data_IF_166577361874
#
_entry.id   IF_166577361874
#
_cell.length_a   1.000
_cell.length_b   1.000
_cell.length_c   1.000
_cell.angle_alpha   90.00
_cell.angle_beta   90.00
_cell.angle_gamma   90.00
#
_symmetry.space_group_name_H-M   'P 1'
#
loop_
_entity.id
_entity.type
_entity.pdbx_description
1 polymer ?
#
# COMPACT_ATOMS: atom_id res chain seq x y z
N UNK A 1 36.28 9.37 -29.24
CA UNK A 1 36.69 8.59 -27.97
C UNK A 1 36.35 9.75 -26.46
N UNK A 2 36.69 10.74 -26.69
CA UNK A 2 36.80 11.40 -25.51
C UNK A 2 35.47 12.70 -25.27
N UNK A 3 34.54 12.56 -26.85
CA UNK A 3 33.11 12.92 -27.02
C UNK A 3 32.39 11.87 -25.85
N UNK A 4 32.14 10.76 -26.20
CA UNK A 4 31.65 9.65 -25.74
C UNK A 4 31.59 9.36 -23.93
N UNK A 5 33.27 9.85 -23.66
CA UNK A 5 32.82 10.30 -21.86
C UNK A 5 32.25 11.29 -21.66
N UNK A 6 32.16 12.36 -22.17
CA UNK A 6 31.61 13.18 -21.68
C UNK A 6 30.20 13.37 -21.63
N UNK A 7 29.23 12.77 -22.75
CA UNK A 7 28.01 12.71 -22.45
C UNK A 7 27.59 11.86 -21.42
N UNK A 8 28.43 10.04 -21.20
CA UNK A 8 28.00 9.50 -20.19
C UNK A 8 28.17 10.41 -18.75
N UNK A 9 29.27 10.93 -18.40
CA UNK A 9 29.16 11.54 -17.75
C UNK A 9 27.96 12.45 -17.10
N UNK A 10 27.41 12.84 -18.36
CA UNK A 10 26.41 14.13 -17.92
C UNK A 10 24.92 13.62 -17.80
N UNK A 11 24.91 12.41 -18.58
CA UNK A 11 23.52 12.03 -18.46
C UNK A 11 23.53 11.20 -17.03
N UNK A 12 24.56 10.48 -16.58
CA UNK A 12 24.48 9.98 -14.96
C UNK A 12 24.35 11.31 -14.10
N UNK A 13 24.69 12.73 -14.10
CA UNK A 13 24.74 13.70 -13.32
C UNK A 13 22.96 13.93 -13.61
N UNK A 14 22.84 14.32 -14.23
CA UNK A 14 21.20 14.18 -14.53
C UNK A 14 20.51 13.09 -14.22
N UNK A 15 20.80 12.01 -13.77
CA UNK A 15 19.82 11.18 -13.41
C UNK A 15 20.08 11.12 -11.50
N UNK A 16 21.06 11.32 -11.37
CA UNK A 16 21.38 12.23 -9.76
C UNK A 16 20.82 13.56 -9.27
N UNK A 17 20.68 14.23 -10.68
CA UNK A 17 19.89 15.66 -10.01
C UNK A 17 18.07 15.72 -10.22
N UNK A 18 17.75 14.49 -11.12
CA UNK A 18 16.45 14.09 -10.59
C UNK A 18 16.14 13.37 -9.69
N UNK A 19 17.07 12.24 -9.29
CA UNK A 19 16.90 11.49 -7.95
C UNK A 19 16.83 12.48 -6.36
N UNK A 20 17.41 13.40 -6.57
CA UNK A 20 17.84 14.46 -5.98
C UNK A 20 16.15 15.50 -5.53
N UNK A 21 15.73 15.55 -6.39
CA UNK A 21 14.39 16.46 -6.18
C UNK A 21 13.20 15.69 -6.40
N UNK A 22 13.67 14.49 -6.51
CA UNK A 22 12.36 13.44 -6.27
C UNK A 22 11.36 13.41 -5.10
N UNK A 23 12.04 14.04 -3.81
CA UNK A 23 10.84 14.08 -3.06
C UNK A 23 10.67 15.46 -2.57
N UNK A 24 11.21 16.53 -2.97
CA UNK A 24 10.46 17.84 -2.73
C UNK A 24 10.03 18.22 -3.90
N UNK A 25 10.45 17.82 -5.18
CA UNK A 25 9.84 18.87 -6.55
C UNK A 25 9.87 17.61 -7.39
N UNK A 26 9.02 16.74 -7.18
CA UNK A 26 8.86 15.41 -8.05
C UNK A 26 7.95 15.71 -9.85
N UNK A 27 7.65 17.22 -9.94
CA UNK A 27 7.55 17.25 -11.11
C UNK A 27 8.60 18.13 -11.95
N UNK A 28 9.48 18.68 -11.23
CA UNK A 28 10.76 19.06 -11.27
C UNK A 28 11.99 17.76 -12.24
N UNK A 29 11.78 16.41 -11.09
CA UNK A 29 12.19 15.28 -10.95
C UNK A 29 11.92 14.92 -12.68
N UNK A 30 10.16 14.63 -12.83
CA UNK A 30 10.08 14.43 -13.74
C UNK A 30 10.66 15.09 -15.22
N UNK A 31 10.13 16.83 -15.18
CA UNK A 31 11.11 17.20 -16.06
C UNK A 31 12.29 17.42 -16.73
N UNK A 32 12.98 16.96 -15.58
CA UNK A 32 14.68 16.51 -16.03
C UNK A 32 14.45 15.05 -16.34
N UNK A 33 13.81 14.13 -16.31
CA UNK A 33 13.96 12.33 -16.76
C UNK A 33 12.92 12.76 -18.21
N UNK A 34 12.18 13.33 -18.53
CA UNK A 34 11.60 13.56 -19.74
C UNK A 34 12.57 14.26 -20.69
N UNK A 35 13.67 14.86 -20.17
CA UNK A 35 14.84 15.09 -20.97
C UNK A 35 16.29 13.99 -21.79
N UNK A 36 15.97 13.59 -20.83
CA UNK A 36 16.67 12.66 -20.88
C UNK A 36 16.32 11.46 -22.16
N UNK A 37 17.40 11.44 -23.37
CA UNK A 37 17.23 10.09 -24.55
C UNK A 37 17.86 8.99 -23.71
N UNK A 38 16.22 8.35 -23.02
CA UNK A 38 16.71 6.36 -22.96
C UNK A 38 17.38 5.56 -23.92
N UNK A 39 17.36 6.08 -25.35
CA UNK A 39 17.85 5.30 -26.15
C UNK A 39 19.46 5.21 -26.08
N UNK A 40 20.51 6.64 -25.17
CA UNK A 40 21.38 6.68 -25.41
C UNK A 40 22.23 5.85 -23.88
N UNK A 41 21.53 5.88 -22.78
CA UNK A 41 21.88 4.87 -21.62
C UNK A 41 22.45 4.01 -21.77
N UNK A 42 23.45 3.58 -21.40
CA UNK A 42 24.72 2.60 -22.02
C UNK A 42 25.41 1.58 -21.47
N UNK A 43 24.58 1.21 -20.21
CA UNK A 43 24.24 0.18 -19.33
C UNK A 43 22.54 -0.15 -18.72
N UNK A 44 22.73 -1.40 -18.66
CA UNK A 44 21.34 -2.24 -18.04
C UNK A 44 21.15 -1.33 -16.91
N UNK A 45 22.22 -0.98 -15.97
CA UNK A 45 22.10 -0.44 -14.77
C UNK A 45 21.47 0.86 -14.70
N UNK A 46 21.93 1.68 -16.01
CA UNK A 46 21.68 2.94 -16.17
C UNK A 46 19.88 3.19 -16.62
N UNK A 47 19.75 2.16 -17.59
CA UNK A 47 18.52 2.07 -18.21
C UNK A 47 17.75 1.80 -17.08
N UNK A 48 17.83 0.77 -15.90
CA UNK A 48 16.92 0.36 -14.76
C UNK A 48 17.11 1.64 -13.56
N UNK A 49 17.81 2.42 -13.77
CA UNK A 49 18.12 3.31 -12.42
C UNK A 49 17.14 4.93 -13.82
N UNK A 50 16.72 4.94 -14.59
CA UNK A 50 16.19 5.65 -15.28
C UNK A 50 14.88 5.35 -14.96
N UNK A 51 14.05 3.85 -15.22
CA UNK A 51 13.32 3.22 -15.34
C UNK A 51 12.64 3.49 -14.20
N UNK A 52 13.34 3.15 -13.12
CA UNK A 52 12.85 3.09 -11.77
C UNK A 52 12.35 4.45 -11.50
N UNK A 53 13.30 5.63 -11.63
CA UNK A 53 12.86 7.13 -11.31
C UNK A 53 12.59 7.87 -11.83
N UNK A 54 11.77 7.17 -13.37
CA UNK A 54 10.74 7.98 -14.26
C UNK A 54 9.34 7.16 -13.90
N UNK A 55 9.09 5.99 -13.35
CA UNK A 55 7.98 5.45 -12.51
C UNK A 55 7.74 6.35 -11.42
N UNK A 56 8.45 6.33 -10.72
CA UNK A 56 8.71 7.28 -9.38
C UNK A 56 7.84 8.86 -9.37
N UNK A 57 8.70 9.14 -10.80
CA UNK A 57 8.15 10.50 -11.00
C UNK A 57 6.92 10.67 -11.70
N UNK A 58 6.44 9.61 -12.26
CA UNK A 58 5.00 9.78 -12.73
C UNK A 58 4.03 9.76 -11.11
N UNK A 59 4.29 8.40 -10.54
CA UNK A 59 3.40 7.89 -9.33
C UNK A 59 3.06 9.22 -8.66
N UNK A 60 4.39 9.92 -8.45
CA UNK A 60 4.60 11.21 -7.35
C UNK A 60 3.98 12.55 -8.21
N UNK A 61 3.68 12.49 -9.39
CA UNK A 61 2.96 13.24 -9.70
C UNK A 61 1.66 12.98 -10.25
N UNK A 62 1.09 11.65 -9.69
CA UNK A 62 -0.27 11.74 -9.62
C UNK A 62 -0.61 10.91 -11.45
N UNK A 63 0.20 10.50 -12.21
CA UNK A 63 -0.17 10.03 -13.63
C UNK A 63 0.15 8.80 -13.17
N UNK A 64 -0.80 7.98 -13.52
CA UNK A 64 -1.23 6.58 -13.47
C UNK A 64 -0.53 5.84 -14.60
N UNK A 65 -0.18 4.72 -14.36
CA UNK A 65 0.14 3.84 -15.63
C UNK A 65 0.29 2.29 -15.59
N UNK A 66 -0.24 1.71 -16.64
CA UNK A 66 -1.01 0.93 -16.40
C UNK A 66 -0.12 -0.23 -17.48
N UNK A 67 1.02 0.33 -17.75
CA UNK A 67 1.85 -0.67 -18.87
C UNK A 67 3.15 -0.77 -17.92
N UNK A 68 3.82 -1.53 -18.32
CA UNK A 68 4.88 -2.02 -17.47
C UNK A 68 6.41 -1.64 -18.84
N UNK A 69 6.44 -0.67 -19.56
CA UNK A 69 7.31 -0.59 -20.92
C UNK A 69 8.38 0.74 -20.14
N UNK A 70 7.49 1.53 -19.20
CA UNK A 70 8.54 2.17 -18.62
C UNK A 70 9.46 1.60 -17.19
N UNK A 71 8.90 1.01 -16.63
CA UNK A 71 9.19 -0.06 -15.76
C UNK A 71 10.13 -1.36 -16.26
N UNK A 72 10.20 -1.44 -17.23
CA UNK A 72 10.24 -3.00 -17.79
C UNK A 72 12.20 -2.78 -17.17
N UNK A 73 12.76 -2.09 -17.71
CA UNK A 73 14.27 -2.45 -17.66
C UNK A 73 14.26 -2.34 -16.19
N UNK A 74 14.18 -2.19 -15.25
CA UNK A 74 14.06 -1.89 -13.44
C UNK A 74 13.65 -3.53 -13.10
N UNK A 75 12.28 -4.11 -13.71
CA UNK A 75 11.65 -5.25 -13.44
C UNK A 75 13.34 -6.39 -13.59
N UNK A 76 13.47 -5.71 -14.83
CA UNK A 76 14.48 -7.15 -15.12
C UNK A 76 15.56 -7.16 -14.56
N UNK A 77 16.24 -6.40 -14.34
CA UNK A 77 17.62 -5.79 -13.66
C UNK A 77 17.55 -5.80 -12.38
N UNK A 78 17.24 -4.83 -11.63
CA UNK A 78 17.34 -4.87 -10.00
C UNK A 78 16.48 -6.52 -8.74
N UNK A 79 16.03 -6.83 -9.45
CA UNK A 79 15.31 -8.25 -8.38
C UNK A 79 16.51 -9.09 -8.26
N UNK A 80 17.78 -9.49 -9.23
CA UNK A 80 18.87 -9.62 -9.33
C UNK A 80 19.71 -9.17 -8.70
N UNK A 81 20.14 -8.06 -9.22
CA UNK A 81 20.97 -6.91 -9.14
C UNK A 81 21.26 -5.41 -8.54
N UNK A 82 19.78 -5.21 -8.12
CA UNK A 82 19.70 -4.06 -6.98
C UNK A 82 20.23 -3.87 -5.69
N UNK A 83 19.74 -2.83 -5.09
CA UNK A 83 20.31 -2.57 -3.66
C UNK A 83 19.03 -2.83 -3.17
N UNK A 84 18.83 -3.29 -2.02
CA UNK A 84 17.39 -3.54 -1.34
C UNK A 84 16.34 -2.49 -1.37
N UNK A 85 16.84 -0.82 -1.24
CA UNK A 85 15.83 0.07 -2.16
C UNK A 85 15.36 0.09 -2.95
N UNK A 86 16.74 -0.54 -4.34
CA UNK A 86 16.04 -0.57 -5.52
C UNK A 86 15.16 -1.76 -6.38
N UNK A 87 15.29 -2.93 -5.16
CA UNK A 87 14.07 -3.73 -5.18
C UNK A 87 12.97 -3.40 -4.47
N UNK A 88 13.42 -3.16 -3.33
CA UNK A 88 11.75 -2.49 -2.69
C UNK A 88 11.02 -1.55 -4.19
N UNK A 89 11.72 -0.78 -4.40
CA UNK A 89 11.34 0.26 -4.88
C UNK A 89 10.43 -0.15 -6.71
N UNK A 90 11.50 -0.84 -7.09
CA UNK A 90 11.10 -1.85 -7.98
C UNK A 90 9.92 -2.66 -8.09
N UNK A 91 9.49 -3.42 -6.90
CA UNK A 91 8.50 -4.44 -6.48
C UNK A 91 6.92 -3.05 -6.34
N UNK A 92 7.07 -2.27 -5.50
CA UNK A 92 6.41 -1.01 -5.31
C UNK A 92 5.66 -0.90 -6.81
N UNK A 93 6.88 -0.12 -7.69
CA UNK A 93 5.69 0.51 -9.24
C UNK A 93 5.13 -0.77 -9.32
N UNK A 94 5.83 -1.90 -9.81
CA UNK A 94 5.46 -3.20 -10.08
C UNK A 94 3.99 -3.16 -9.81
N UNK A 95 3.80 -3.04 -8.63
CA UNK A 95 2.57 -3.76 -7.61
C UNK A 95 1.61 -2.71 -7.96
N UNK A 96 1.92 -0.56 -7.94
CA UNK A 96 1.20 -0.07 -8.65
C UNK A 96 0.62 -0.03 -9.82
N UNK A 97 1.05 -0.58 -10.99
CA UNK A 97 0.91 -0.62 -11.99
C UNK A 97 -0.02 -1.50 -12.23
N UNK A 98 -0.39 -2.92 -11.17
CA UNK A 98 -0.95 -4.09 -11.62
C UNK A 98 -2.30 -3.41 -10.66
N UNK A 99 -2.05 -2.78 -9.51
CA UNK A 99 -3.47 -1.86 -8.77
C UNK A 99 -4.10 -0.55 -9.93
N UNK A 100 -3.19 -0.28 -10.97
CA UNK A 100 -4.13 0.93 -11.26
C UNK A 100 -4.89 -0.20 -12.58
N UNK A 101 -4.48 -1.38 -13.08
CA UNK A 101 -4.79 -2.16 -13.69
C UNK A 101 -6.52 -2.83 -13.20
N UNK A 102 -6.52 -2.76 -11.63
CA UNK A 102 -7.36 -3.41 -10.86
C UNK A 102 -6.86 -5.13 -10.42
N UNK A 103 -5.51 -5.42 -10.98
CA UNK A 103 -5.39 -6.37 -10.76
C UNK A 103 -4.54 -6.55 -9.52
N UNK A 104 -5.79 -6.54 -8.33
CA UNK A 104 -4.86 -6.69 -7.08
C UNK A 104 -4.56 -7.81 -6.49
N UNK A 105 -4.52 -9.36 -6.91
CA UNK A 105 -3.62 -10.36 -6.88
C UNK A 105 -2.13 -10.29 -7.23
N UNK A 106 -2.18 -9.96 -8.28
CA UNK A 106 -0.79 -9.44 -8.78
C UNK A 106 -0.10 -8.56 -8.02
N UNK A 107 -0.78 -7.63 -8.02
CA UNK A 107 0.04 -6.78 -6.81
C UNK A 107 0.43 -6.54 -5.33
N UNK A 108 -0.66 -7.75 -4.72
CA UNK A 108 -0.37 -8.29 -3.57
C UNK A 108 1.17 -8.87 -3.87
N UNK A 109 0.84 -9.96 -4.84
CA UNK A 109 2.21 -10.55 -4.84
C UNK A 109 3.57 -9.57 -4.75
N UNK A 110 3.57 -8.59 -5.64
CA UNK A 110 4.61 -7.48 -6.09
C UNK A 110 4.63 -7.04 -4.86
N UNK A 111 3.16 -6.23 -3.31
CA UNK A 111 4.15 -6.11 -2.52
C UNK A 111 4.63 -6.64 -1.32
N UNK A 112 4.06 -8.21 -1.42
CA UNK A 112 5.03 -9.11 -0.29
C UNK A 112 6.65 -9.39 -0.77
N UNK A 113 6.74 -9.32 -2.07
CA UNK A 113 8.00 -9.46 -1.94
C UNK A 113 8.71 -8.44 -2.37
N UNK A 114 8.43 -6.67 -2.60
CA UNK A 114 9.08 -5.51 -1.38
C UNK A 114 9.31 -5.95 -0.51
N UNK A 115 7.92 -6.58 0.46
CA UNK A 115 8.07 -6.11 2.10
C UNK A 115 9.38 -6.70 2.65
N UNK A 116 9.61 -7.95 1.78
CA UNK A 116 10.71 -9.10 2.01
C UNK A 116 12.57 -7.88 2.49
N UNK A 117 12.11 -6.70 1.51
CA UNK A 117 13.28 -5.64 1.55
C UNK A 117 13.16 -4.22 2.55
N UNK A 118 12.06 -4.11 3.06
CA UNK A 118 11.47 -3.15 4.09
C UNK A 118 12.97 -2.97 4.72
N UNK A 119 12.95 -4.28 5.60
CA UNK A 119 14.06 -4.18 6.48
C UNK A 119 15.30 -3.43 6.21
N UNK A 120 15.83 -3.87 4.93
CA UNK A 120 16.91 -4.10 4.96
C UNK A 120 17.19 -2.83 3.82
N UNK A 121 16.44 -2.25 3.47
CA UNK A 121 16.33 -1.00 2.80
C UNK A 121 16.49 0.19 3.80
N UNK A 122 17.00 1.09 3.13
CA UNK A 122 17.36 2.64 4.01
C UNK A 122 16.43 3.75 3.34
N UNK A 123 15.16 3.93 2.55
CA UNK A 123 14.24 4.42 2.13
C UNK A 123 13.16 3.67 3.06
N UNK A 124 13.18 4.31 4.42
CA UNK A 124 12.10 3.95 5.15
C UNK A 124 10.64 4.91 4.58
N UNK A 125 10.99 5.79 3.99
CA UNK A 125 9.66 6.07 3.00
C UNK A 125 8.76 5.32 2.42
N UNK A 126 9.98 4.70 1.53
CA UNK A 126 9.14 4.26 0.26
C UNK A 126 9.17 2.88 0.52
N UNK A 127 9.46 2.18 2.09
CA UNK A 127 8.78 0.63 3.22
C UNK A 127 7.47 1.61 3.16
N UNK A 128 7.32 2.36 3.91
CA UNK A 128 6.26 2.74 4.65
C UNK A 128 4.86 2.97 3.49
N UNK A 129 5.14 3.49 2.38
CA UNK A 129 4.30 3.42 1.49
C UNK A 129 3.79 2.01 0.76
N UNK A 130 4.35 0.81 0.76
CA UNK A 130 4.65 -0.30 -0.21
C UNK A 130 3.77 -0.67 1.09
N UNK A 131 3.70 -0.75 2.88
CA UNK A 131 2.73 -1.38 3.42
C UNK A 131 1.48 -1.15 3.70
N UNK A 132 1.35 0.46 3.41
CA UNK A 132 -0.34 1.47 2.94
C UNK A 132 -1.18 0.61 1.91
N UNK A 133 0.11 0.78 0.38
CA UNK A 133 -0.24 0.19 -0.85
C UNK A 133 -0.76 -1.20 -0.31
N UNK A 134 -0.06 -2.20 0.44
CA UNK A 134 -0.91 -3.25 0.10
C UNK A 134 -2.00 -3.16 1.55
N UNK A 135 -1.80 -2.49 2.61
CA UNK A 135 -2.95 -2.48 3.45
C UNK A 135 -4.44 -1.79 2.54
N UNK A 136 -4.22 -1.29 1.58
CA UNK A 136 -5.59 -0.70 0.68
C UNK A 136 -6.33 -1.95 -0.32
N UNK A 137 -5.04 -3.40 -0.73
CA UNK A 137 -5.75 -4.68 -1.16
C UNK A 137 -6.11 -4.51 0.04
N UNK A 138 -5.74 -5.09 1.49
CA UNK A 138 -6.38 -5.82 2.60
C UNK A 138 -8.16 -5.34 3.20
N UNK A 139 -7.52 -4.08 2.87
CA UNK A 139 -9.25 -3.70 3.00
C UNK A 139 -10.23 -3.66 2.31
N UNK A 140 -9.96 -3.80 1.32
CA UNK A 140 -10.99 -4.09 -0.12
C UNK A 140 -11.55 -5.18 -0.35
N UNK A 141 -10.99 -6.59 0.81
CA UNK A 141 -11.41 -8.21 1.00
C UNK A 141 -11.42 -8.20 2.03
N UNK A 142 -11.11 -7.29 3.10
CA UNK A 142 -12.21 -7.17 4.44
C UNK A 142 -10.71 -7.89 5.51
N UNK A 143 -9.85 -8.21 5.01
CA UNK A 143 -8.56 -8.65 5.93
C UNK A 143 -8.50 -7.66 7.04
N UNK A 144 -9.53 -7.39 7.83
CA UNK A 144 -9.11 -6.19 9.05
C UNK A 144 -7.56 -6.46 9.81
N UNK A 145 -7.64 -7.42 10.54
CA UNK A 145 -6.49 -8.06 10.99
C UNK A 145 -5.06 -7.55 10.42
N UNK A 146 -5.29 -8.11 9.24
CA UNK A 146 -3.89 -8.20 8.04
C UNK A 146 -3.63 -6.55 7.81
N UNK A 147 -4.85 -5.68 7.66
CA UNK A 147 -4.79 -4.36 7.40
C UNK A 147 -4.70 -3.41 8.66
N UNK A 148 -4.64 -3.83 9.73
CA UNK A 148 -4.75 -3.26 11.22
C UNK A 148 -2.93 -3.04 11.69
N UNK A 149 -2.42 -4.54 11.07
CA UNK A 149 -1.16 -4.79 11.18
C UNK A 149 0.12 -3.95 10.28
N UNK A 150 -0.27 -3.49 9.13
CA UNK A 150 0.23 -3.24 8.38
C UNK A 150 0.49 -1.52 8.44
N UNK A 151 -0.83 -0.86 8.61
CA UNK A 151 -0.73 0.12 9.07
C UNK A 151 -0.28 0.68 10.05
N UNK A 152 -0.26 -0.20 11.08
CA UNK A 152 0.41 0.26 12.13
C UNK A 152 1.77 0.18 12.31
N UNK A 153 2.63 -0.94 11.83
CA UNK A 153 3.70 -1.12 10.76
C UNK A 153 4.08 0.27 10.27
N UNK A 154 3.24 0.83 9.23
CA UNK A 154 3.30 2.04 8.33
C UNK A 154 3.61 3.18 9.32
N UNK A 155 2.52 3.31 9.98
CA UNK A 155 2.84 4.39 10.89
C UNK A 155 3.94 4.52 11.86
N UNK A 156 4.38 3.48 12.46
CA UNK A 156 5.88 3.70 12.79
C UNK A 156 7.07 3.63 12.39
N UNK A 157 7.14 3.72 11.33
CA UNK A 157 7.97 3.83 9.96
C UNK A 157 8.21 5.57 10.13
N UNK A 158 6.75 5.97 9.51
CA UNK A 158 6.77 7.72 9.30
C UNK A 158 7.11 8.45 10.34
N UNK A 159 6.40 7.67 11.58
CA UNK A 159 7.01 8.49 12.76
C UNK A 159 8.61 8.27 12.89
N UNK A 160 9.56 7.25 12.95
CA UNK A 160 10.69 7.00 13.14
C UNK A 160 11.19 8.56 11.90
N UNK A 161 10.76 8.72 10.58
CA UNK A 161 11.07 9.92 9.61
C UNK A 161 10.49 11.03 9.78
N UNK A 162 9.23 11.38 10.82
CA UNK A 162 8.91 12.81 11.14
C UNK A 162 7.55 13.16 10.22
N UNK A 163 7.37 12.16 9.61
CA UNK A 163 5.92 12.56 8.48
C UNK A 163 4.98 11.92 9.55
N UNK A 164 5.11 13.25 10.26
CA UNK A 164 3.54 12.93 10.88
C UNK A 164 1.84 13.13 10.51
N UNK A 165 2.01 13.91 9.39
CA UNK A 165 0.76 13.35 8.49
C UNK A 165 0.69 12.49 7.84
N UNK A 166 1.66 11.66 7.44
CA UNK A 166 1.04 10.49 7.02
C UNK A 166 1.25 9.28 8.02
N UNK A 167 1.62 9.27 9.51
CA UNK A 167 1.67 8.86 10.67
C UNK A 167 0.21 8.90 10.91
N UNK A 168 -0.63 9.71 10.98
CA UNK A 168 -1.99 10.15 11.06
C UNK A 168 -2.88 9.90 10.29
N UNK A 169 -2.41 9.19 8.68
CA UNK A 169 -3.41 8.82 8.06
C UNK A 169 -3.19 7.59 8.27
N UNK A 170 -2.28 6.95 8.33
CA UNK A 170 -1.90 5.42 8.92
C UNK A 170 -2.92 4.88 10.08
N UNK A 171 -2.64 5.70 11.16
CA UNK A 171 -3.50 5.40 12.25
C UNK A 171 -4.90 5.67 12.40
N UNK A 172 -5.71 6.72 11.05
CA UNK A 172 -6.68 6.69 11.00
C UNK A 172 -7.40 5.35 10.06
N UNK A 173 -6.60 5.02 9.29
CA UNK A 173 -7.30 3.87 8.51
C UNK A 173 -6.98 2.85 9.93
N UNK A 174 -6.39 2.63 11.25
CA UNK A 174 -6.34 1.58 12.03
C UNK A 174 -7.53 2.24 13.01
N UNK A 175 -7.86 3.06 13.19
CA UNK A 175 -9.33 3.92 13.48
C UNK A 175 -10.39 3.26 12.95
N UNK A 176 -10.76 3.53 11.41
CA UNK A 176 -11.98 3.17 10.89
C UNK A 176 -11.89 1.28 10.92
N UNK A 177 -11.01 0.85 10.92
CA UNK A 177 -10.99 -1.11 11.46
C UNK A 177 -11.70 -1.22 12.36
N UNK A 178 -11.16 -0.17 13.35
CA UNK A 178 -11.64 -0.71 14.87
C UNK A 178 -13.21 -0.64 14.77
N UNK A 179 -13.39 0.96 14.15
CA UNK A 179 -14.86 1.28 14.48
C UNK A 179 -15.56 0.03 13.37
N UNK A 180 -14.99 -0.22 12.66
CA UNK A 180 -15.85 -1.37 11.54
C UNK A 180 -15.72 -2.83 12.36
N UNK A 181 -15.25 -2.99 12.71
CA UNK A 181 -15.31 -4.03 14.24
C UNK A 181 -15.97 -4.09 15.76
N UNK A 182 -16.48 -2.97 15.32
CA UNK A 182 -16.87 -2.46 16.48
C UNK A 182 -16.23 -2.37 18.23
N UNK A 183 -14.80 -2.42 17.88
CA UNK A 183 -13.61 -2.69 19.05
C UNK A 183 -13.65 -2.04 19.85
N UNK A 184 -14.50 -1.02 21.03
CA UNK A 184 -14.48 0.26 21.20
C UNK A 184 -13.18 0.50 22.35
N UNK A 185 -12.73 -0.45 23.10
CA UNK A 185 -11.46 -0.47 23.74
C UNK A 185 -10.04 -0.45 22.52
N UNK A 186 -10.15 -0.86 21.78
CA UNK A 186 -9.01 -1.05 20.66
C UNK A 186 -9.25 0.40 20.47
N UNK A 187 -10.60 0.57 19.49
CA UNK A 187 -10.03 2.47 19.02
C UNK A 187 -10.18 3.64 19.71
N UNK A 188 -10.62 3.36 20.91
CA UNK A 188 -10.09 4.21 22.28
C UNK A 188 -8.71 4.16 22.09
N UNK A 189 -7.86 3.32 22.20
CA UNK A 189 -6.37 2.87 22.42
C UNK A 189 -5.87 3.94 21.23
N UNK A 190 -6.39 3.70 19.82
CA UNK A 190 -5.47 3.77 18.66
C UNK A 190 -5.69 5.52 18.94
N UNK A 191 -7.30 6.17 19.02
CA UNK A 191 -7.49 7.25 18.69
C UNK A 191 -7.05 8.67 20.01
N UNK A 192 -6.78 7.63 21.01
CA UNK A 192 -5.96 8.26 22.14
C UNK A 192 -4.13 8.97 21.53
N UNK A 193 -4.03 8.06 20.95
CA UNK A 193 -2.41 7.86 20.15
C UNK A 193 -2.81 9.32 18.77
N UNK A 194 -3.44 8.75 18.24
CA UNK A 194 -3.24 9.48 17.07
C UNK A 194 -3.83 11.60 17.85
N UNK A 195 -4.82 11.41 18.59
CA UNK A 195 -5.69 12.80 19.33
C UNK A 195 -4.29 13.69 20.02
N UNK A 196 -3.19 12.71 20.52
CA UNK A 196 -1.97 13.24 21.25
C UNK A 196 -1.08 13.75 19.70
N UNK A 197 -0.56 13.14 19.06
CA UNK A 197 -0.08 13.74 17.53
C UNK A 197 -1.03 15.09 17.05
N UNK A 198 -2.20 15.06 17.02
CA UNK A 198 -3.01 16.27 16.65
C UNK A 198 -2.42 17.47 17.43
N UNK A 199 -2.34 17.28 19.12
CA UNK A 199 -2.22 17.99 20.56
C UNK A 199 -0.78 18.93 19.73
N UNK A 200 0.10 17.56 19.76
CA UNK A 200 1.61 18.22 19.03
C UNK A 200 1.64 18.90 17.86
N UNK A 201 0.58 19.01 17.41
CA UNK A 201 0.40 19.32 15.53
C UNK A 201 -0.99 19.59 15.06
N UNK A 202 -1.42 20.87 15.57
CA UNK A 202 -2.83 21.28 15.35
C UNK A 202 -3.25 21.34 14.02
N UNK A 203 -2.46 22.00 13.23
CA UNK A 203 -2.77 22.20 11.68
C UNK A 203 -3.09 20.76 10.95
N UNK A 204 -2.99 19.37 11.34
CA UNK A 204 -3.24 18.33 11.34
C UNK A 204 -4.21 17.70 11.29
N UNK A 205 -5.29 18.47 12.24
CA UNK A 205 -6.26 17.88 13.02
C UNK A 205 -7.39 17.73 12.05
N UNK A 206 -7.08 18.24 11.01
CA UNK A 206 -8.17 18.26 9.65
C UNK A 206 -7.92 16.52 9.07
N UNK A 207 -7.17 15.80 9.44
CA UNK A 207 -6.74 14.22 9.04
C UNK A 207 -7.75 13.68 9.77
N UNK A 208 -7.73 13.68 11.73
CA UNK A 208 -8.90 13.10 12.07
C UNK A 208 -10.29 13.60 12.45
N UNK A 209 -10.67 14.62 11.63
CA UNK A 209 -11.70 14.92 12.17
C UNK A 209 -13.38 14.19 11.57
N UNK A 210 -12.94 13.91 10.21
CA UNK A 210 -13.91 12.77 9.52
C UNK A 210 -13.89 11.09 10.60
N UNK A 211 -12.78 11.05 10.74
CA UNK A 211 -13.08 9.80 12.04
C UNK A 211 -13.40 9.99 12.99
N UNK A 212 -13.25 11.38 13.63
CA UNK A 212 -13.92 11.61 15.10
C UNK A 212 -15.61 11.42 14.70
N UNK A 213 -16.04 12.09 13.54
CA UNK A 213 -17.60 11.82 13.52
C UNK A 213 -18.00 10.33 13.30
N UNK A 214 -17.59 9.65 12.35
CA UNK A 214 -17.73 8.03 12.45
C UNK A 214 -17.55 7.51 13.97
N UNK A 215 -16.50 7.83 14.97
CA UNK A 215 -16.50 7.22 16.06
C UNK A 215 -17.64 7.42 16.88
N UNK A 216 -18.12 8.94 16.87
CA UNK A 216 -18.94 9.52 17.79
C UNK A 216 -20.30 9.14 17.47
N UNK A 217 -20.54 8.59 15.73
CA UNK A 217 -21.94 7.60 15.04
C UNK A 217 -22.05 6.56 15.69
N UNK A 218 -20.89 5.54 16.32
CA UNK A 218 -20.60 4.50 16.15
C UNK A 218 -20.63 3.71 17.81
N UNK A 219 -19.76 4.51 18.44
CA UNK A 219 -19.65 4.61 19.60
C UNK A 219 -20.23 6.03 20.98
N UNK A 220 -20.31 7.18 20.53
CA UNK A 220 -21.02 8.00 21.15
C UNK A 220 -22.63 8.01 21.17
N UNK A 221 -23.46 9.41 22.50
CA UNK A 221 -24.65 9.41 22.59
C UNK A 221 -25.28 10.52 21.69
N UNK A 222 -26.32 11.03 21.56
CA UNK A 222 -26.76 11.90 21.15
C UNK A 222 -26.28 13.13 21.06
N UNK A 223 -25.64 13.58 22.76
CA UNK A 223 -24.92 14.68 23.05
C UNK A 223 -23.76 14.78 22.45
N UNK A 224 -23.12 13.74 21.95
CA UNK A 224 -21.13 13.57 21.68
C UNK A 224 -21.88 13.92 20.65
N UNK A 225 -22.82 13.32 19.47
CA UNK A 225 -23.10 14.00 18.39
C UNK A 225 -23.58 14.93 17.79
N UNK A 226 -24.50 15.60 18.25
CA UNK A 226 -24.30 17.16 18.29
C UNK A 226 -23.49 17.49 18.63
N UNK A 227 -22.72 17.50 19.58
CA UNK A 227 -21.98 18.68 19.83
C UNK A 227 -20.58 18.90 18.87
N UNK A 228 -20.29 17.26 18.37
CA UNK A 228 -19.26 17.67 17.06
C UNK A 228 -20.06 18.03 15.87
N UNK A 229 -21.16 17.70 15.24
CA UNK A 229 -21.86 18.65 14.07
C UNK A 229 -21.88 19.98 14.05
N UNK A 230 -21.24 20.87 14.72
CA UNK A 230 -21.23 22.36 14.70
C UNK A 230 -19.56 22.22 13.98
N UNK A 231 -18.56 21.01 14.04
CA UNK A 231 -17.85 21.54 13.22
C UNK A 231 -17.78 21.01 11.81
N UNK A 232 -18.57 20.44 11.55
CA UNK A 232 -18.98 19.88 10.03
C UNK A 232 -20.35 20.50 9.15
N UNK A 233 -20.17 22.32 8.78
CA UNK A 233 -20.63 22.42 8.21
C UNK A 233 -21.30 22.02 6.78
N UNK A 234 -22.49 21.30 6.17
CA UNK A 234 -23.08 20.57 5.07
C UNK A 234 -22.48 21.09 4.27
N UNK A 235 -22.36 22.19 4.20
CA UNK A 235 -22.35 23.38 2.67
C UNK A 235 -20.85 23.42 2.43
N UNK A 236 -19.82 22.67 3.37
CA UNK A 236 -18.66 22.88 3.25
C UNK A 236 -17.46 22.01 3.50
N UNK A 237 -18.07 20.60 3.28
CA UNK A 237 -17.88 19.06 2.85
C UNK A 237 -17.72 18.66 2.41
N UNK A 238 -17.37 17.72 2.09
CA UNK A 238 -16.74 16.54 0.91
C UNK A 238 -17.97 16.13 0.95
N UNK A 239 -18.53 15.31 -0.69
CA UNK A 239 -19.67 14.29 -0.47
C UNK A 239 -19.31 12.95 0.82
N UNK A 240 -18.42 12.80 0.51
CA UNK A 240 -18.03 11.65 1.41
C UNK A 240 -18.69 11.59 3.10
N UNK A 241 -17.88 12.38 3.31
CA UNK A 241 -18.33 13.54 4.95
C UNK A 241 -19.94 13.92 5.15
N UNK A 242 -20.46 14.32 4.02
CA UNK A 242 -21.43 14.93 3.91
C UNK A 242 -22.91 13.92 4.26
N UNK A 243 -22.16 12.34 3.75
CA UNK A 243 -23.02 10.81 4.14
C UNK A 243 -23.13 10.48 6.04
N UNK A 244 -22.16 11.23 6.42
CA UNK A 244 -22.01 10.78 7.97
C UNK A 244 -22.45 11.92 8.67
N UNK A 245 -22.53 13.15 7.71
CA UNK A 245 -23.07 14.26 8.46
C UNK A 245 -24.95 13.92 8.39
N UNK A 246 -25.35 13.75 7.38
CA UNK A 246 -26.66 13.54 7.39
C UNK A 246 -27.07 11.94 8.34
N UNK A 247 -26.21 10.91 8.58
CA UNK A 247 -26.64 10.01 9.71
C UNK A 247 -26.86 10.51 10.75
N UNK A 248 -25.83 11.36 11.33
CA UNK A 248 -25.49 12.31 12.52
C UNK A 248 -26.89 12.73 12.74
N UNK A 249 -27.19 13.65 11.90
CA UNK A 249 -28.42 14.48 11.62
C UNK A 249 -30.02 13.51 12.08
N UNK A 250 -30.18 12.28 11.52
CA UNK A 250 -31.03 11.55 11.69
C UNK A 250 -30.98 10.68 13.04
N UNK A 251 -29.71 10.42 13.57
CA UNK A 251 -29.64 10.08 14.85
C UNK A 251 -29.95 10.72 16.07
N UNK A 252 -29.85 11.86 15.68
CA UNK A 252 -30.14 12.78 16.86
C UNK A 252 -31.65 13.16 16.84
N UNK A 253 -32.46 12.43 15.61
CA UNK A 253 -33.71 12.98 15.31
C UNK A 253 -34.16 13.86 14.74
N UNK A 254 -33.38 14.63 13.99
CA UNK A 254 -33.62 15.39 12.81
C UNK A 254 -33.54 15.12 11.82
N UNK A 255 -35.15 14.56 11.28
CA UNK A 255 -34.41 13.36 10.07
C UNK A 255 -34.84 14.62 8.62
N UNK A 256 -35.17 15.20 9.15
CA UNK A 256 -35.28 16.67 7.91
C UNK A 256 -34.21 16.84 7.51
N UNK A 257 -33.34 17.33 8.48
CA UNK A 257 -31.56 17.96 8.01
C UNK A 257 -31.35 16.66 6.91
N UNK A 258 -31.27 15.69 7.76
CA UNK A 258 -30.65 14.68 7.39
C UNK A 258 -30.88 14.03 5.94
N UNK A 259 -32.59 14.01 5.64
CA UNK A 259 -33.04 13.98 4.02
C UNK A 259 -32.11 15.73 3.28
N UNK A 260 -31.76 16.65 3.46
CA UNK A 260 -32.10 17.52 2.91
C UNK A 260 -30.30 17.65 2.41
N UNK A 261 -29.64 17.07 3.69
CA UNK A 261 -28.17 17.33 3.35
C UNK A 261 -27.85 15.57 2.69
N UNK A 262 -28.15 14.34 2.34
CA UNK A 262 -28.30 13.53 1.63
C UNK A 262 -28.62 13.98 0.26
N UNK A 263 -29.80 14.67 0.48
CA UNK A 263 -30.04 15.13 -1.48
C UNK A 263 -29.67 16.26 -1.63
N UNK A 264 -28.74 16.63 -1.30
CA UNK A 264 -27.67 18.00 -1.86
C UNK A 264 -26.21 16.98 -1.72
N UNK A 265 -25.83 15.82 -2.26
CA UNK A 265 -24.79 15.03 -2.56
C UNK A 265 -24.98 14.89 -4.08
N UNK A 266 -24.04 14.87 -4.66
CA UNK A 266 -23.96 14.81 -6.34
C UNK A 266 -24.42 13.91 -6.94
N UNK A 267 -25.38 13.54 -7.60
CA UNK A 267 -25.93 11.94 -7.94
C UNK A 267 -25.07 11.90 -8.89
N UNK A 268 -24.02 12.15 -9.61
CA UNK A 268 -22.59 11.85 -10.32
C UNK A 268 -21.47 11.56 -9.88
N UNK A 269 -21.73 12.24 -8.61
CA UNK A 269 -20.52 11.47 -7.71
C UNK A 269 -20.32 9.92 -7.32
N UNK A 270 -18.94 9.48 -7.00
CA UNK A 270 -18.62 7.67 -7.12
C UNK A 270 -19.26 7.63 -5.33
N UNK A 271 -19.46 8.72 -4.46
CA UNK A 271 -20.18 8.58 -3.14
C UNK A 271 -21.25 7.71 -3.44
N UNK A 272 -22.51 7.87 -4.40
CA UNK A 272 -23.64 7.61 -4.26
C UNK A 272 -23.67 5.86 -4.88
N UNK A 273 -22.29 5.69 -4.87
CA UNK A 273 -21.86 4.00 -5.37
C UNK A 273 -21.53 3.26 -4.10
N UNK A 274 -21.17 3.92 -3.56
CA UNK A 274 -20.70 3.35 -2.29
C UNK A 274 -22.15 2.30 -1.45
N UNK A 275 -21.01 1.56 -0.85
CA UNK A 275 -22.12 0.92 0.56
C UNK A 275 -22.60 1.85 1.39
N UNK A 276 -21.70 2.12 2.02
CA UNK A 276 -21.89 3.60 3.17
C UNK A 276 -23.01 4.26 3.11
N UNK A 277 -23.11 5.50 1.58
CA UNK A 277 -24.33 6.03 1.25
C UNK A 277 -25.51 4.94 1.32
N UNK A 278 -25.74 3.94 0.21
CA UNK A 278 -26.55 3.04 0.03
C UNK A 278 -27.02 3.05 1.45
N UNK A 279 -26.45 2.50 2.44
CA UNK A 279 -27.02 2.08 3.63
C UNK A 279 -27.79 3.10 4.69
N UNK A 280 -26.63 4.14 4.57
CA UNK A 280 -27.09 5.83 5.46
C UNK A 280 -28.48 5.92 4.55
N UNK A 281 -28.53 6.00 3.46
CA UNK A 281 -29.70 6.27 3.04
C UNK A 281 -30.91 5.56 3.01
N UNK A 282 -30.75 4.35 3.21
CA UNK A 282 -32.00 3.54 4.02
C UNK A 282 -32.36 3.64 5.05
N UNK A 283 -31.67 3.50 6.19
CA UNK A 283 -31.67 4.58 7.69
C UNK A 283 -32.14 5.68 7.37
N UNK A 284 -31.74 6.56 6.75
CA UNK A 284 -32.73 7.93 6.53
C UNK A 284 -33.89 7.81 6.56
N UNK A 285 -34.20 6.86 5.19
CA UNK A 285 -35.56 7.08 4.48
C UNK A 285 -36.72 6.06 5.97
N UNK A 286 -36.21 5.30 6.26
CA UNK A 286 -36.76 4.66 6.91
C UNK A 286 -37.50 5.01 8.55
N UNK A 287 -35.94 6.19 8.84
CA UNK A 287 -36.14 6.67 10.19
C UNK A 287 -36.99 8.29 9.89
N UNK A 288 -37.11 8.27 8.21
CA UNK A 288 -38.56 9.54 8.17
C UNK A 288 -39.65 8.68 7.61
N UNK A 289 -39.85 7.70 7.68
CA UNK A 289 -41.16 6.64 7.30
C UNK A 289 -41.11 6.66 5.85
N UNK A 290 -40.74 6.75 5.29
CA UNK A 290 -40.82 6.45 4.14
C UNK A 290 -40.18 5.42 3.15
N UNK A 291 -40.60 4.22 3.72
CA UNK A 291 -40.53 3.31 3.72
C UNK A 291 -40.53 2.15 2.95
N UNK A 292 -41.31 2.56 1.68
CA UNK A 292 -40.60 1.83 0.08
C UNK A 292 -39.44 2.41 -0.24
N UNK A 293 -39.17 3.68 -0.05
CA UNK A 293 -38.13 4.07 -0.87
C UNK A 293 -36.82 3.23 0.24
N UNK A 294 -37.11 3.15 1.48
CA UNK A 294 -36.23 2.81 2.27
C UNK A 294 -35.91 1.50 2.17
N UNK A 295 -36.80 0.72 1.17
CA UNK A 295 -36.58 -0.73 1.01
C UNK A 295 -36.16 -1.22 -0.78
N UNK A 296 -36.34 -0.05 -0.94
CA UNK A 296 -35.62 0.08 -2.30
C UNK A 296 -34.25 -0.02 -2.19
N UNK A 297 -33.58 1.50 -1.49
CA UNK A 297 -32.31 2.01 -0.75
C UNK A 297 -31.48 0.54 -0.36
N UNK A 298 -32.18 -0.29 0.34
CA UNK A 298 -31.90 -1.26 1.48
C UNK A 298 -31.68 -2.60 0.47
N UNK A 299 -32.22 -3.06 -0.37
CA UNK A 299 -32.24 -3.98 -1.38
C UNK A 299 -31.07 -4.16 -2.56
N UNK A 300 -30.85 -2.22 -2.73
CA UNK A 300 -29.54 -1.87 -3.44
C UNK A 300 -28.37 -2.26 -2.47
N UNK A 301 -28.38 -1.79 -1.47
CA UNK A 301 -26.94 -2.29 -0.28
C UNK A 301 -26.98 -3.63 -0.29
N UNK A 302 -27.70 -4.80 0.34
CA UNK A 302 -27.75 -5.74 0.29
C UNK A 302 -27.57 -6.52 -1.26
N UNK A 303 -27.65 -6.07 -2.34
CA UNK A 303 -27.60 -6.75 -3.39
C UNK A 303 -25.52 -6.56 -3.80
N UNK A 304 -25.19 -5.55 -3.20
CA UNK A 304 -23.57 -4.94 -3.45
C UNK A 304 -22.88 -5.87 -2.65
N UNK A 305 -23.28 -6.03 -1.39
CA UNK A 305 -22.91 -6.99 0.09
C UNK A 305 -22.88 -8.15 -0.08
N UNK A 306 -23.86 -8.99 -0.83
CA UNK A 306 -23.79 -10.28 -1.29
C UNK A 306 -22.78 -10.39 -2.80
N UNK A 307 -22.85 -9.70 -3.67
CA UNK A 307 -21.77 -9.61 -4.51
C UNK A 307 -20.31 -9.55 -4.08
N UNK A 308 -19.91 -8.38 -2.79
CA UNK A 308 -18.96 -8.39 -2.32
C UNK A 308 -18.61 -9.83 -1.50
N UNK A 309 -19.27 -10.27 -1.19
CA UNK A 309 -19.41 -11.44 -0.28
C UNK A 309 -19.18 -12.77 -1.09
N UNK A 310 -19.61 -12.67 -2.59
CA UNK A 310 -19.28 -13.76 -3.47
C UNK A 310 -18.26 -13.87 -3.92
N UNK A 311 -17.52 -12.36 -3.86
CA UNK A 311 -16.06 -12.06 -4.48
C UNK A 311 -15.17 -12.54 -3.40
N UNK A 312 -15.25 -12.33 -2.53
CA UNK A 312 -14.18 -12.28 -1.00
C UNK A 312 -14.10 -14.13 -0.77
N UNK A 313 -15.59 -14.62 -0.80
CA UNK A 313 -15.24 -16.15 -1.16
C UNK A 313 -14.59 -16.54 -2.26
N UNK A 314 -14.69 -15.66 -3.31
CA UNK A 314 -14.15 -16.53 -4.72
C UNK A 314 -13.32 -16.79 -5.14
N UNK A 315 -11.99 -16.11 -3.85
CA UNK A 315 -10.74 -16.97 -3.91
C UNK A 315 -9.62 -16.11 -4.23
N UNK A 316 -9.58 -15.06 -4.97
CA UNK A 316 -7.97 -14.37 -5.42
C UNK A 316 -7.24 -14.19 -4.04
N UNK A 317 -7.48 -13.30 -3.61
CA UNK A 317 -6.01 -12.65 -2.86
C UNK A 317 -5.93 -13.93 -1.82
N UNK A 318 -6.73 -14.20 -0.69
CA UNK A 318 -6.08 -15.25 -0.31
C UNK A 318 -5.55 -16.49 -0.48
N UNK A 319 -5.96 -16.61 -1.79
CA UNK A 319 -4.98 -18.22 -2.46
C UNK A 319 -3.94 -17.24 -3.19
N UNK A 320 -3.52 -16.14 -3.68
CA UNK A 320 -2.53 -15.28 -3.49
C UNK A 320 -1.28 -15.27 -2.43
N UNK A 321 -1.58 -14.76 -1.29
CA UNK A 321 -0.97 -15.00 -0.21
C UNK A 321 -0.67 -16.65 0.02
N UNK A 322 -1.28 -17.52 0.17
CA UNK A 322 -1.34 -18.89 0.24
C UNK A 322 -0.29 -19.27 -0.71
N UNK A 323 -0.49 -18.90 -2.05
CA UNK A 323 0.87 -19.86 -2.89
C UNK A 323 2.16 -18.88 -2.72
N UNK A 324 2.09 -17.93 -2.60
CA UNK A 324 3.35 -17.10 -2.38
C UNK A 324 3.89 -17.67 -1.39
N UNK A 325 3.49 -17.78 -0.15
CA UNK A 325 4.32 -18.41 1.38
C UNK A 325 4.43 -19.70 0.84
N UNK A 326 3.96 -20.38 -0.18
CA UNK A 326 3.97 -21.99 -0.18
C UNK A 326 5.49 -22.03 -1.00
N UNK A 327 5.30 -21.11 -2.54
CA UNK A 327 6.31 -21.01 -3.30
C UNK A 327 7.54 -20.63 -2.46
N UNK A 328 7.19 -19.91 -1.42
CA UNK A 328 8.62 -19.22 -0.57
C UNK A 328 9.14 -20.66 0.42
N UNK A 329 8.06 -21.28 0.66
CA UNK A 329 8.70 -22.56 1.40
C UNK A 329 9.05 -23.63 0.70
N UNK A 330 8.71 -23.92 -0.72
CA UNK A 330 9.46 -24.49 -1.52
C UNK A 330 11.15 -23.90 -2.08
N UNK A 331 10.92 -23.00 -2.33
CA UNK A 331 12.35 -21.99 -2.84
C UNK A 331 13.21 -22.21 -1.45
N UNK A 332 12.78 -22.14 0.06
CA UNK A 332 13.70 -22.38 0.89
C UNK A 332 14.28 -23.84 0.90
N UNK A 333 13.00 -24.75 0.30
CA UNK A 333 13.32 -26.29 0.96
C UNK A 333 14.25 -26.88 -0.40
N UNK A 334 14.10 -26.32 -1.60
CA UNK A 334 15.17 -26.47 -3.02
C UNK A 334 16.63 -25.46 -2.18
N UNK A 335 17.00 -24.30 -2.13
CA UNK A 335 18.18 -23.63 -1.46
C UNK A 335 18.86 -24.97 -0.34
N UNK A 336 18.00 -25.29 0.74
CA UNK A 336 18.55 -26.10 1.54
C UNK A 336 18.72 -27.20 1.17
N UNK A 337 18.31 -28.16 0.00
CA UNK A 337 18.68 -29.56 -0.97
C UNK A 337 19.87 -29.34 -1.31
N UNK A 338 19.96 -28.20 -2.39
CA UNK A 338 21.47 -27.89 -2.96
C UNK A 338 22.41 -27.41 -2.15
N UNK A 339 22.01 -26.88 -1.38
CA UNK A 339 23.64 -26.80 -0.21
C UNK A 339 24.02 -28.07 0.23
N UNK A 340 23.18 -28.91 0.77
CA UNK A 340 23.38 -30.41 0.93
C UNK A 340 24.04 -30.90 -0.19
N UNK A 341 23.61 -30.95 -1.48
CA UNK A 341 24.21 -31.87 -2.27
C UNK A 341 25.65 -31.24 -2.56
N UNK A 342 26.09 -29.22 -2.59
CA UNK A 342 27.35 -28.91 -2.57
C UNK A 342 28.34 -29.47 -1.20
N UNK A 343 27.65 -29.42 -0.27
CA UNK A 343 28.95 -30.17 1.04
C UNK A 343 28.85 -31.49 0.61
N UNK A 344 28.22 -32.42 -0.03
CA UNK A 344 28.28 -34.25 -0.32
C UNK A 344 29.34 -33.42 -1.29
N UNK A 345 28.83 -33.39 -2.43
CA UNK A 345 30.24 -33.26 -3.55
C UNK A 345 31.61 -32.84 -3.05
N UNK A 346 31.95 -31.46 -1.94
CA UNK A 346 32.99 -31.22 -1.71
C UNK A 346 33.43 -32.64 -0.73
N UNK A 347 32.71 -33.32 0.15
CA UNK A 347 32.97 -34.24 1.04
C UNK A 347 33.82 -35.30 -0.04
N UNK A 348 33.22 -35.63 -1.02
CA UNK A 348 33.51 -36.69 -1.78
C UNK A 348 35.16 -36.48 -2.55
N UNK A 349 34.69 -35.19 -3.22
CA UNK A 349 36.22 -34.52 -3.67
C UNK A 349 37.53 -34.39 -3.02
N UNK A 350 36.68 -34.16 -1.56
CA UNK A 350 37.88 -34.36 -0.52
C UNK A 350 38.63 -35.43 -0.25
N UNK A 351 37.59 -36.70 -0.22
CA UNK A 351 37.81 -38.15 -0.09
C UNK A 351 38.95 -38.82 -1.76
N UNK A 352 38.07 -38.15 -2.74
CA UNK A 352 38.91 -38.62 -3.83
C UNK A 352 40.95 -37.93 -3.84
N UNK A 353 40.75 -36.66 -3.39
CA UNK A 353 42.21 -36.44 -3.14
C UNK A 353 43.05 -37.21 -2.31
N UNK A 354 42.25 -37.66 -0.59
CA UNK A 354 42.93 -38.68 0.34
C UNK A 354 43.17 -40.13 -0.41
N UNK A 355 42.66 -40.41 -0.85
CA UNK A 355 42.63 -41.52 -2.04
C UNK A 355 43.93 -41.27 -2.82
N UNK A 356 44.09 -40.50 -3.49
CA UNK A 356 44.55 -40.44 -4.87
C UNK A 356 46.29 -40.33 -4.01
N UNK A 357 45.80 -39.42 -2.78
CA UNK A 357 47.35 -39.09 -2.09
C UNK A 357 48.00 -40.25 -1.43
N UNK A 358 47.26 -41.20 -0.48
CA UNK A 358 47.46 -42.65 -0.60
C UNK A 358 47.97 -43.65 -1.78
N UNK A 359 47.45 -43.28 -2.81
CA UNK A 359 47.75 -44.33 -3.80
C UNK A 359 49.07 -44.05 -4.17
N UNK A 360 49.19 -42.77 -4.03
CA UNK A 360 50.43 -41.98 -4.83
C UNK A 360 51.81 -42.39 -4.11
N UNK A 361 51.33 -42.26 -2.22
CA UNK A 361 52.26 -42.93 -1.42
C UNK A 361 52.86 -44.27 -1.40
N UNK A 362 51.62 -45.07 -1.74
CA UNK A 362 51.45 -46.61 -1.90
C UNK A 362 52.70 -46.64 -3.18
N UNK A 363 52.18 -46.02 -4.33
CA UNK A 363 52.95 -46.00 -5.25
C UNK A 363 54.47 -46.21 -5.53
N UNK A 364 55.05 -44.98 -4.40
CA UNK A 364 56.37 -44.87 -4.11
C UNK A 364 57.14 -45.22 -3.18
N UNK A 365 56.39 -46.07 -2.37
CA UNK A 365 57.21 -47.52 -1.45
C UNK A 365 56.70 -48.41 -2.23
N UNK A 366 56.47 -48.91 -3.36
CA UNK A 366 56.97 -50.09 -3.77
C UNK A 366 57.84 -49.63 -5.01
N UNK A 367 58.45 -48.25 -5.15
CA UNK A 367 59.48 -48.12 -6.48
C UNK A 367 61.30 -47.76 -5.19
N UNK A 368 60.99 -48.09 -4.29
CA UNK A 368 61.87 -48.38 -3.41
C UNK A 368 62.33 -49.74 -3.13
#
# INVERSE_FOLDING_TARGET
>A
ILFSCSDKHELSERLSEAESAMSEHPDSALALLRKIDASKLDSDRNKARYALLMSQALDKNYIDTTTFEILQPAIDYFPENGSADEKLKTFYYQGRIYQNRHDNDSAMQCFMRGREFCRMASDTLAAANLLVAQGTILYTVYKFDDFIEVNLEAAKLYKSIGKTDYELLSLANVVDAGILAVNKPFTDSIMDIAMQRVSENPDLGYIMAPHKLTYALTFGDKDDISALLRYYPADSVDDMTKTDVAQAYCKIGDTYNAKRILSSIDSTSGVTASMKYKAVKSYILEQAGDLPDALIAYKKFYNDLESIHSNIFSHTLLSAKERYEMEKANLIKIQKRDRIVWISLCVAFALLIILGFIYYRYRLGKAK
#
